data_IF_736925626675
#
_entry.id   IF_736925626675
#
_cell.length_a   1.000
_cell.length_b   1.000
_cell.length_c   1.000
_cell.angle_alpha   90.00
_cell.angle_beta   90.00
_cell.angle_gamma   90.00
#
_symmetry.space_group_name_H-M   'P 1'
#
loop_
_entity.id
_entity.type
_entity.pdbx_description
1 polymer ?
#
# COMPACT_ATOMS: atom_id res chain seq x y z
N UNK A 1 -8.91 -26.55 70.14
CA UNK A 1 -10.23 -26.97 70.68
C UNK A 1 -11.30 -26.63 69.96
N UNK A 2 -12.31 -27.73 69.72
CA UNK A 2 -13.23 -27.92 69.08
C UNK A 2 -13.69 -27.47 67.37
N UNK A 3 -14.09 -28.16 66.55
CA UNK A 3 -14.77 -29.58 66.32
C UNK A 3 -15.05 -29.68 65.12
N UNK A 4 -14.78 -30.64 64.22
CA UNK A 4 -15.71 -31.10 63.32
C UNK A 4 -16.47 -31.35 62.99
N UNK A 5 -17.69 -31.10 62.73
CA UNK A 5 -18.92 -31.82 62.38
C UNK A 5 -19.53 -31.59 60.73
N UNK A 6 -19.49 -32.79 59.56
CA UNK A 6 -19.68 -33.04 58.77
C UNK A 6 -21.41 -33.10 58.58
N UNK A 7 -22.02 -32.79 56.92
CA UNK A 7 -23.04 -33.32 56.90
C UNK A 7 -24.00 -31.99 55.43
N UNK A 8 -24.46 -32.82 54.43
CA UNK A 8 -24.55 -33.83 53.32
C UNK A 8 -25.38 -33.34 52.14
N UNK A 9 -24.46 -34.22 51.45
CA UNK A 9 -25.26 -33.72 49.60
C UNK A 9 -26.45 -34.36 49.78
N UNK A 10 -26.90 -33.67 48.36
CA UNK A 10 -28.35 -33.71 47.44
C UNK A 10 -29.01 -32.74 47.72
N UNK A 11 -29.12 -32.09 45.91
CA UNK A 11 -30.27 -31.83 45.64
C UNK A 11 -30.51 -31.41 44.36
N UNK A 12 -30.06 -32.63 43.45
CA UNK A 12 -30.11 -32.31 41.88
C UNK A 12 -31.65 -32.71 41.35
N UNK A 13 -32.35 -31.18 40.85
CA UNK A 13 -33.03 -31.24 40.00
C UNK A 13 -32.90 -30.32 39.04
N UNK A 14 -33.18 -31.16 37.97
CA UNK A 14 -33.27 -31.11 36.85
C UNK A 14 -33.88 -29.32 36.19
N UNK A 15 -32.81 -28.61 35.45
CA UNK A 15 -33.61 -27.15 34.76
C UNK A 15 -33.35 -27.78 32.99
N UNK A 16 -34.54 -28.56 32.93
CA UNK A 16 -34.81 -28.94 30.90
C UNK A 16 -34.47 -27.69 30.59
N UNK A 17 -33.37 -27.56 29.87
CA UNK A 17 -33.18 -26.50 28.22
C UNK A 17 -34.19 -26.89 27.70
N UNK A 18 -34.79 -26.30 27.29
CA UNK A 18 -35.89 -25.95 26.07
C UNK A 18 -34.81 -25.43 24.83
N UNK A 19 -34.53 -26.44 23.79
CA UNK A 19 -33.85 -26.33 22.32
C UNK A 19 -34.92 -25.75 21.48
N UNK A 20 -34.48 -24.63 21.64
CA UNK A 20 -35.13 -23.84 20.41
C UNK A 20 -34.06 -24.26 19.07
N UNK A 21 -34.06 -24.59 17.53
CA UNK A 21 -33.26 -24.26 16.83
C UNK A 21 -32.46 -23.17 16.16
N UNK A 22 -31.19 -23.65 16.66
CA UNK A 22 -30.70 -22.00 16.52
C UNK A 22 -30.77 -21.97 14.91
N UNK A 23 -30.54 -20.95 14.59
CA UNK A 23 -30.81 -20.50 13.08
C UNK A 23 -29.61 -20.52 12.50
N UNK A 24 -29.11 -21.30 11.47
CA UNK A 24 -28.04 -21.51 11.24
C UNK A 24 -27.14 -19.45 10.14
N UNK A 25 -26.53 -19.49 10.80
CA UNK A 25 -25.43 -17.83 10.40
C UNK A 25 -25.96 -17.46 8.46
N UNK A 26 -26.37 -16.35 8.68
CA UNK A 26 -26.73 -15.89 7.25
C UNK A 26 -25.52 -15.93 6.50
N UNK A 27 -25.98 -17.19 5.00
CA UNK A 27 -24.96 -17.33 4.11
C UNK A 27 -24.09 -16.11 3.99
N UNK A 28 -22.80 -16.29 3.14
CA UNK A 28 -22.51 -15.24 2.76
C UNK A 28 -23.19 -14.58 1.30
N UNK A 29 -23.50 -13.58 0.80
CA UNK A 29 -23.73 -13.22 0.06
C UNK A 29 -22.67 -13.82 -1.17
N UNK A 30 -22.24 -15.16 -2.14
CA UNK A 30 -21.71 -15.00 -3.56
C UNK A 30 -22.58 -14.23 -4.21
N UNK A 31 -22.10 -13.40 -4.71
CA UNK A 31 -22.65 -12.77 -6.23
C UNK A 31 -22.59 -14.10 -6.63
N UNK A 32 -23.93 -14.04 -7.92
CA UNK A 32 -24.19 -15.15 -8.97
C UNK A 32 -22.56 -14.62 -10.31
N UNK A 33 -21.85 -14.92 -10.42
CA UNK A 33 -21.19 -15.08 -11.59
C UNK A 33 -21.96 -15.17 -12.41
N UNK A 34 -22.28 -13.99 -13.19
CA UNK A 34 -22.89 -14.27 -14.41
C UNK A 34 -22.14 -14.68 -15.46
N UNK A 35 -21.96 -15.91 -15.95
CA UNK A 35 -20.47 -16.11 -17.36
C UNK A 35 -21.49 -15.56 -18.70
N UNK A 36 -21.97 -13.89 -18.88
CA UNK A 36 -22.29 -13.39 -19.72
C UNK A 36 -21.23 -12.35 -20.20
N UNK A 37 -20.42 -12.03 -21.24
CA UNK A 37 -19.23 -11.61 -21.51
C UNK A 37 -20.31 -10.00 -21.21
N UNK A 38 -18.89 -9.26 -20.33
CA UNK A 38 -19.30 -7.75 -19.62
C UNK A 38 -19.14 -7.21 -20.92
N UNK A 39 -20.12 -6.37 -21.38
CA UNK A 39 -19.96 -5.35 -22.74
C UNK A 39 -20.03 -4.36 -21.40
N UNK A 40 -18.56 -3.54 -21.73
CA UNK A 40 -19.03 -2.10 -21.41
C UNK A 40 -19.21 -0.84 -22.60
N UNK A 41 -19.73 0.32 -21.80
CA UNK A 41 -20.39 0.95 -22.84
C UNK A 41 -19.96 2.20 -22.29
N UNK A 42 -19.95 2.99 -23.62
CA UNK A 42 -19.14 4.61 -23.53
C UNK A 42 -19.98 5.27 -22.49
N UNK A 43 -19.51 5.95 -21.33
CA UNK A 43 -20.34 7.32 -20.53
C UNK A 43 -19.74 8.63 -21.64
N UNK A 44 -20.72 8.89 -22.00
CA UNK A 44 -21.19 10.10 -23.06
C UNK A 44 -20.64 11.56 -21.99
N UNK A 45 -21.03 11.70 -21.67
CA UNK A 45 -20.72 12.28 -20.33
C UNK A 45 -19.51 12.78 -20.05
N UNK A 46 -18.66 11.98 -19.28
CA UNK A 46 -17.36 11.86 -19.01
C UNK A 46 -16.16 11.95 -20.38
N UNK A 47 -16.60 11.32 -21.51
CA UNK A 47 -15.84 11.47 -22.68
C UNK A 47 -15.74 12.75 -23.32
N UNK A 48 -17.25 13.05 -22.84
CA UNK A 48 -17.24 14.72 -24.07
C UNK A 48 -16.12 15.64 -22.81
N UNK A 49 -16.54 15.74 -21.31
CA UNK A 49 -15.84 16.20 -20.52
C UNK A 49 -14.09 16.40 -20.50
N UNK A 50 -14.03 14.35 -20.70
CA UNK A 50 -12.36 14.26 -20.43
C UNK A 50 -11.59 14.23 -21.77
N UNK A 51 -11.97 14.21 -22.74
CA UNK A 51 -11.26 13.62 -24.13
C UNK A 51 -11.71 14.70 -24.99
N UNK A 52 -13.07 15.51 -25.40
CA UNK A 52 -13.59 15.87 -26.29
C UNK A 52 -13.53 17.50 -25.91
N UNK A 53 -13.56 17.83 -24.95
CA UNK A 53 -13.41 19.64 -24.45
C UNK A 53 -12.04 20.00 -24.78
N UNK A 54 -11.30 18.50 -24.40
CA UNK A 54 -9.51 18.84 -23.96
C UNK A 54 -8.91 19.05 -25.66
N UNK A 55 -9.26 17.76 -26.34
CA UNK A 55 -9.15 17.73 -28.06
C UNK A 55 -9.73 18.66 -28.50
N UNK A 56 -10.64 19.33 -28.68
CA UNK A 56 -11.34 20.74 -29.11
C UNK A 56 -10.45 21.96 -28.88
N UNK A 57 -9.92 22.20 -27.25
CA UNK A 57 -9.41 23.30 -27.03
C UNK A 57 -7.98 23.12 -27.36
N UNK A 58 -6.95 21.89 -26.95
CA UNK A 58 -5.88 21.51 -28.09
C UNK A 58 -5.93 21.97 -29.68
N UNK A 59 -7.03 21.47 -30.68
CA UNK A 59 -6.75 21.87 -31.77
C UNK A 59 -7.23 23.33 -31.87
N UNK A 60 -7.93 24.73 -31.05
CA UNK A 60 -7.60 25.85 -31.14
C UNK A 60 -6.60 26.36 -30.74
N UNK A 61 -5.41 25.66 -30.10
CA UNK A 61 -4.29 26.33 -29.71
C UNK A 61 -3.61 26.84 -30.64
N UNK A 62 -3.31 26.82 -32.27
CA UNK A 62 -2.61 27.46 -33.28
C UNK A 62 -3.58 28.38 -33.27
N UNK A 63 -4.69 29.01 -32.78
CA UNK A 63 -5.56 30.47 -33.00
C UNK A 63 -5.87 31.08 -31.74
N UNK A 64 -5.31 30.98 -30.67
CA UNK A 64 -5.38 31.27 -29.59
C UNK A 64 -3.95 31.22 -28.47
N UNK A 65 -2.97 31.85 -29.22
CA UNK A 65 -1.59 31.82 -28.17
C UNK A 65 -1.01 32.15 -27.14
N UNK A 66 0.08 30.75 -26.36
CA UNK A 66 -0.44 31.34 -25.09
C UNK A 66 0.20 32.74 -24.46
N UNK A 67 0.40 33.39 -23.89
CA UNK A 67 -0.22 34.37 -23.15
C UNK A 67 1.08 34.24 -21.54
N UNK A 68 2.38 34.67 -21.82
CA UNK A 68 2.93 34.58 -20.42
C UNK A 68 1.73 34.96 -18.87
N UNK A 69 1.19 35.47 -19.34
CA UNK A 69 0.48 36.01 -17.63
C UNK A 69 -0.91 34.72 -17.51
N UNK A 70 -1.41 34.23 -18.74
CA UNK A 70 -2.24 33.58 -18.79
C UNK A 70 -1.66 31.96 -18.21
N UNK A 71 -0.53 31.47 -18.82
CA UNK A 71 0.47 30.68 -18.31
C UNK A 71 0.51 30.64 -17.01
N UNK A 72 1.17 31.44 -16.52
CA UNK A 72 1.64 31.81 -14.81
C UNK A 72 0.40 31.99 -14.05
N UNK A 73 -0.63 32.18 -14.23
CA UNK A 73 -1.98 31.80 -13.62
C UNK A 73 -2.71 30.99 -13.66
N UNK A 74 -2.41 30.02 -14.85
CA UNK A 74 -2.89 29.11 -15.32
C UNK A 74 -2.63 27.70 -14.45
N UNK A 75 -1.24 27.89 -14.46
CA UNK A 75 -0.33 27.25 -12.99
C UNK A 75 -0.84 27.14 -11.93
N UNK A 76 -0.33 28.52 -11.63
CA UNK A 76 -1.10 28.45 -10.09
C UNK A 76 -2.66 27.98 -9.73
N UNK A 77 -3.96 28.28 -11.01
CA UNK A 77 -5.10 28.22 -10.42
C UNK A 77 -5.29 26.72 -10.35
N UNK A 78 -4.18 25.63 -11.19
CA UNK A 78 -4.09 24.27 -11.33
C UNK A 78 -3.30 24.01 -9.83
N UNK A 79 -2.30 24.42 -9.19
CA UNK A 79 -2.49 24.14 -7.68
C UNK A 79 -3.12 24.12 -7.12
N UNK A 80 -3.94 25.60 -6.88
CA UNK A 80 -5.03 25.71 -6.12
C UNK A 80 -6.34 24.70 -5.99
N UNK A 81 -6.17 24.38 -7.57
CA UNK A 81 -7.28 23.22 -7.35
C UNK A 81 -6.49 21.76 -7.04
N UNK A 82 -5.45 21.72 -6.84
CA UNK A 82 -5.08 20.05 -6.59
C UNK A 82 -4.92 20.30 -5.00
N UNK A 83 -4.47 21.45 -4.90
CA UNK A 83 -4.89 21.42 -3.11
C UNK A 83 -6.01 21.14 -3.02
N UNK A 84 -7.39 21.34 -3.21
CA UNK A 84 -8.92 21.14 -3.17
C UNK A 84 -9.03 19.70 -3.01
N UNK A 85 -8.51 19.19 -3.90
CA UNK A 85 -8.38 17.77 -4.40
C UNK A 85 -7.58 16.76 -3.03
N UNK A 86 -6.66 16.98 -3.21
CA UNK A 86 -5.92 16.60 -2.29
C UNK A 86 -6.12 16.52 -0.86
N UNK A 87 -6.05 18.17 -0.07
CA UNK A 87 -6.48 18.49 0.80
C UNK A 87 -7.98 18.15 1.62
N UNK A 88 -8.89 18.46 0.36
CA UNK A 88 -10.14 18.65 0.59
C UNK A 88 -10.41 16.92 0.09
N UNK A 89 -10.82 16.91 -1.13
CA UNK A 89 -11.89 15.40 -1.81
C UNK A 89 -11.41 14.16 -0.88
N UNK A 90 -9.62 14.32 -0.77
CA UNK A 90 -9.39 13.29 -0.30
C UNK A 90 -8.87 12.79 1.29
N UNK A 91 -7.93 13.85 1.44
CA UNK A 91 -7.61 13.82 3.23
C UNK A 91 -8.71 14.24 4.29
N UNK A 92 -9.80 15.45 3.64
CA UNK A 92 -10.76 15.66 4.41
C UNK A 92 -12.04 14.77 4.76
N UNK A 93 -12.44 14.57 3.59
CA UNK A 93 -13.80 13.86 3.16
C UNK A 93 -13.70 12.23 2.89
N UNK A 94 -12.78 11.99 2.36
CA UNK A 94 -12.56 10.50 2.13
C UNK A 94 -12.22 9.81 3.26
N UNK A 95 -11.09 10.12 3.95
CA UNK A 95 -10.41 9.73 4.55
C UNK A 95 -10.33 10.08 5.96
N UNK A 96 -11.36 11.42 6.57
CA UNK A 96 -11.36 12.03 7.37
C UNK A 96 -10.26 12.12 8.49
N UNK A 97 -8.98 12.51 8.33
CA UNK A 97 -7.43 12.81 8.76
C UNK A 97 -7.57 13.92 9.73
N UNK A 98 -8.40 14.93 9.73
CA UNK A 98 -8.85 16.30 10.30
C UNK A 98 -10.33 16.74 10.02
N UNK A 99 -10.35 17.72 10.55
CA UNK A 99 -11.70 18.47 10.66
C UNK A 99 -11.13 20.19 9.96
N UNK A 100 -12.11 20.21 9.19
CA UNK A 100 -11.96 21.90 8.60
C UNK A 100 -13.40 22.69 9.13
N UNK A 101 -12.59 23.94 9.33
CA UNK A 101 -14.58 24.87 9.26
C UNK A 101 -14.72 25.20 8.29
N UNK A 102 -16.46 25.42 8.30
CA UNK A 102 -17.28 25.63 6.95
C UNK A 102 -16.38 26.53 6.01
N UNK A 103 -16.09 27.90 6.08
CA UNK A 103 -15.33 28.62 4.81
C UNK A 103 -14.24 28.03 4.24
N UNK A 104 -13.15 27.11 5.04
CA UNK A 104 -12.18 26.38 4.38
C UNK A 104 -13.35 25.25 3.48
N UNK A 105 -13.98 24.35 4.21
CA UNK A 105 -14.52 23.28 3.59
C UNK A 105 -15.76 23.89 2.24
N UNK A 106 -16.38 25.31 1.88
CA UNK A 106 -16.46 25.82 0.88
C UNK A 106 -15.72 25.98 0.24
N UNK A 107 -14.37 27.06 0.28
CA UNK A 107 -13.51 26.56 -0.61
C UNK A 107 -13.13 25.31 -1.21
N UNK A 108 -12.73 24.83 -0.41
CA UNK A 108 -12.48 22.95 -0.98
C UNK A 108 -13.25 22.57 -2.27
N UNK A 109 -14.85 22.56 -2.02
CA UNK A 109 -16.07 22.23 -2.46
C UNK A 109 -16.01 23.41 -3.71
N UNK A 110 -15.60 24.40 -3.56
CA UNK A 110 -15.63 25.27 -5.05
C UNK A 110 -14.81 24.92 -6.04
N UNK A 111 -13.15 24.74 -5.76
CA UNK A 111 -11.88 24.81 -5.88
C UNK A 111 -11.79 23.07 -7.03
N UNK A 112 -12.35 22.44 -6.00
CA UNK A 112 -12.23 21.12 -6.25
C UNK A 112 -13.42 20.43 -6.83
N UNK A 113 -15.07 21.20 -7.11
CA UNK A 113 -15.32 21.26 -8.54
C UNK A 113 -15.00 21.82 -9.66
N UNK A 114 -14.55 22.95 -9.28
CA UNK A 114 -13.39 23.57 -10.85
C UNK A 114 -12.43 22.30 -11.32
N UNK A 115 -11.79 21.07 -10.89
CA UNK A 115 -10.85 20.03 -10.94
C UNK A 115 -11.92 18.69 -11.99
N UNK A 116 -13.02 18.96 -11.88
CA UNK A 116 -13.83 18.38 -12.72
C UNK A 116 -13.32 16.83 -12.61
N UNK A 117 -13.46 16.30 -11.47
CA UNK A 117 -13.88 15.21 -10.90
C UNK A 117 -14.44 14.48 -10.36
N UNK A 118 -16.23 14.41 -10.96
CA UNK A 118 -17.00 14.11 -10.12
C UNK A 118 -17.33 14.90 -8.56
N UNK A 119 -18.38 14.93 -8.37
CA UNK A 119 -18.92 15.62 -6.91
C UNK A 119 -18.27 14.68 -6.05
N UNK A 120 -17.66 15.70 -4.58
CA UNK A 120 -17.24 14.83 -3.36
C UNK A 120 -17.91 13.87 -2.71
N UNK A 121 -19.42 13.61 -2.70
CA UNK A 121 -19.70 12.45 -2.36
C UNK A 121 -19.20 11.07 -3.33
N UNK A 122 -19.35 11.53 -4.72
CA UNK A 122 -19.17 10.29 -5.19
C UNK A 122 -17.77 10.04 -5.29
N UNK A 123 -16.72 11.10 -5.80
CA UNK A 123 -15.31 10.91 -5.85
C UNK A 123 -14.97 10.16 -3.90
N UNK A 124 -15.34 10.71 -2.68
CA UNK A 124 -15.23 10.01 -1.51
C UNK A 124 -15.57 8.41 -1.57
N UNK A 125 -16.84 8.51 -2.00
CA UNK A 125 -17.57 7.29 -1.99
C UNK A 125 -16.27 5.93 -2.88
N UNK A 126 -16.14 6.28 -3.89
CA UNK A 126 -15.30 5.60 -4.97
C UNK A 126 -14.34 5.78 -4.37
N UNK A 127 -13.23 6.51 -3.77
CA UNK A 127 -11.95 5.96 -3.29
C UNK A 127 -12.10 5.40 -1.98
N UNK A 128 -12.95 5.61 -0.89
CA UNK A 128 -13.27 4.44 -0.14
C UNK A 128 -13.64 3.09 -0.45
N UNK A 129 -14.24 2.86 -1.21
CA UNK A 129 -14.54 1.33 -2.16
C UNK A 129 -12.78 1.31 -2.78
N UNK A 130 -12.32 1.91 -3.42
CA UNK A 130 -10.56 1.38 -3.80
C UNK A 130 -9.97 1.57 -2.52
N UNK A 131 -10.03 1.55 -1.28
CA UNK A 131 -9.31 1.55 -0.13
C UNK A 131 -9.67 0.25 0.36
N UNK A 132 -11.02 0.23 0.34
CA UNK A 132 -11.19 -1.30 1.37
C UNK A 132 -11.03 -2.51 0.12
N UNK A 133 -11.22 -2.59 -1.16
CA UNK A 133 -11.56 -3.45 -2.06
C UNK A 133 -10.39 -3.45 -3.21
N UNK A 134 -9.19 -2.83 -2.87
CA UNK A 134 -8.01 -2.57 -3.43
C UNK A 134 -7.33 -3.77 -4.28
N UNK A 135 -6.99 -4.05 -5.67
CA UNK A 135 -6.45 -4.98 -6.71
C UNK A 135 -7.77 -6.19 -6.59
N UNK A 136 -9.20 -5.87 -6.12
CA UNK A 136 -10.55 -6.89 -6.45
C UNK A 136 -11.12 -6.22 -7.35
N UNK A 137 -12.10 -7.00 -8.14
CA UNK A 137 -12.88 -6.53 -9.11
C UNK A 137 -13.86 -5.43 -8.70
N UNK A 138 -14.41 -5.79 -7.12
CA UNK A 138 -14.79 -4.13 -6.91
C UNK A 138 -14.30 -3.22 -6.15
N UNK A 139 -12.74 -2.98 -6.40
CA UNK A 139 -12.16 -1.67 -6.71
C UNK A 139 -12.89 -1.03 -8.00
N UNK A 140 -12.88 0.35 -7.74
CA UNK A 140 -13.59 1.09 -9.01
C UNK A 140 -12.56 1.29 -10.26
N UNK A 141 -11.39 1.31 -9.62
CA UNK A 141 -10.19 2.06 -10.40
C UNK A 141 -8.87 0.42 -10.48
N UNK A 142 -9.36 -0.33 -10.38
CA UNK A 142 -8.07 -1.51 -10.11
C UNK A 142 -7.21 -1.73 -11.29
N UNK A 143 -5.69 -1.27 -10.85
CA UNK A 143 -4.77 -1.35 -11.75
C UNK A 143 -4.43 -3.29 -12.47
N UNK A 144 -5.46 -4.28 -11.64
CA UNK A 144 -5.22 -5.63 -11.90
C UNK A 144 -6.54 -5.42 -13.19
N UNK A 145 -6.83 -4.97 -13.70
CA UNK A 145 -7.36 -4.60 -14.67
C UNK A 145 -7.13 -3.98 -16.17
N UNK A 146 -6.03 -3.56 -16.03
CA UNK A 146 -4.95 -3.21 -16.99
C UNK A 146 -4.36 -1.59 -16.60
N UNK A 147 -3.18 -0.80 -16.67
CA UNK A 147 -2.95 0.52 -16.86
C UNK A 147 -3.99 1.12 -17.52
N UNK A 148 -4.51 1.08 -18.66
CA UNK A 148 -4.97 1.99 -18.96
C UNK A 148 -6.41 2.52 -18.25
N UNK A 149 -6.91 0.98 -17.97
CA UNK A 149 -8.36 1.00 -17.04
C UNK A 149 -8.13 1.92 -16.01
N UNK A 150 -6.97 1.76 -15.01
CA UNK A 150 -6.95 2.21 -13.37
C UNK A 150 -6.84 3.48 -13.80
N UNK A 151 -5.98 3.90 -14.96
CA UNK A 151 -5.94 5.52 -15.53
C UNK A 151 -7.21 6.67 -15.94
N UNK A 152 -7.92 5.56 -17.10
CA UNK A 152 -8.45 6.56 -17.55
C UNK A 152 -9.78 5.64 -18.23
N UNK A 153 -9.71 4.44 -17.93
CA UNK A 153 -11.00 3.75 -18.75
C UNK A 153 -11.99 3.32 -17.83
N UNK A 154 -11.50 3.34 -16.56
CA UNK A 154 -12.80 3.39 -15.14
C UNK A 154 -13.81 4.53 -15.40
N UNK A 155 -13.83 5.99 -15.84
CA UNK A 155 -14.25 6.57 -16.26
C UNK A 155 -15.40 6.71 -17.41
N UNK A 156 -14.35 6.21 -18.42
CA UNK A 156 -14.84 6.24 -19.44
C UNK A 156 -15.86 5.20 -20.22
N UNK A 157 -15.46 3.73 -19.06
CA UNK A 157 -16.48 3.30 -19.89
C UNK A 157 -17.41 2.93 -18.39
N UNK A 158 -18.43 2.65 -18.88
CA UNK A 158 -19.63 2.09 -17.91
C UNK A 158 -20.33 0.55 -17.77
N UNK A 159 -19.79 -0.46 -16.66
CA UNK A 159 -20.06 -1.52 -16.84
C UNK A 159 -21.63 -1.73 -16.81
N UNK A 160 -22.17 -2.20 -17.94
CA UNK A 160 -23.80 -2.21 -17.46
C UNK A 160 -24.50 -3.61 -16.59
N UNK A 161 -23.59 -3.87 -15.85
CA UNK A 161 -23.78 -4.58 -14.62
C UNK A 161 -23.88 -3.38 -13.42
N UNK A 162 -25.08 -3.70 -13.12
CA UNK A 162 -25.30 -2.63 -11.79
C UNK A 162 -24.03 -2.68 -10.62
N UNK A 163 -23.26 -1.83 -10.42
CA UNK A 163 -22.56 -1.58 -9.49
C UNK A 163 -21.50 -2.25 -8.95
N UNK A 164 -20.54 -2.65 -9.80
CA UNK A 164 -19.47 -3.40 -9.63
C UNK A 164 -18.60 -2.53 -8.54
N UNK A 165 -18.64 -1.43 -8.30
CA UNK A 165 -18.02 -0.93 -6.83
C UNK A 165 -18.53 -1.24 -5.88
N UNK A 166 -17.27 -2.14 -4.56
CA UNK A 166 -17.88 -2.47 -3.53
C UNK A 166 -18.83 -1.67 -2.46
N UNK A 167 -19.59 -1.80 -1.72
CA UNK A 167 -20.16 -1.12 -0.73
C UNK A 167 -19.15 -0.71 0.81
N UNK A 168 -19.77 0.91 0.58
CA UNK A 168 -18.50 1.44 1.45
C UNK A 168 -19.99 2.89 2.44
N UNK A 169 -19.68 2.70 3.76
CA UNK A 169 -19.89 3.89 4.58
C UNK A 169 -20.22 5.04 3.85
N UNK A 170 -21.11 6.09 3.78
CA UNK A 170 -21.38 7.01 3.10
C UNK A 170 -22.62 8.11 3.95
N UNK A 171 -22.70 7.80 5.45
CA UNK A 171 -23.55 8.04 5.90
C UNK A 171 -23.13 9.72 6.45
N UNK A 172 -21.77 10.40 6.95
CA UNK A 172 -21.47 11.06 6.49
C UNK A 172 -21.64 12.29 6.15
N UNK A 173 -21.58 11.54 4.62
CA UNK A 173 -21.18 12.34 3.33
C UNK A 173 -22.79 12.62 3.18
N UNK A 174 -23.93 11.59 3.09
CA UNK A 174 -24.89 12.29 3.43
C UNK A 174 -25.60 13.34 4.27
N UNK A 175 -24.57 12.83 5.65
CA UNK A 175 -25.45 14.04 6.08
C UNK A 175 -24.75 15.59 6.39
N UNK A 176 -23.37 16.04 5.34
CA UNK A 176 -22.82 17.41 4.99
C UNK A 176 -23.77 18.17 4.15
N UNK A 177 -24.22 19.14 4.61
CA UNK A 177 -24.60 20.13 3.94
C UNK A 177 -23.72 20.30 2.44
N UNK A 178 -22.66 20.79 3.04
CA UNK A 178 -21.69 21.21 1.75
C UNK A 178 -21.62 20.39 0.99
N UNK A 179 -21.42 19.00 1.32
CA UNK A 179 -21.24 18.28 0.14
C UNK A 179 -22.70 17.73 -0.56
N UNK A 180 -23.80 18.10 -0.31
CA UNK A 180 -25.22 17.50 -0.79
C UNK A 180 -25.10 19.04 -1.71
N UNK A 181 -24.83 19.91 -1.18
CA UNK A 181 -25.14 21.15 -1.44
C UNK A 181 -23.95 21.01 -3.56
N UNK A 182 -22.80 20.73 -3.59
CA UNK A 182 -22.16 20.77 -4.16
C UNK A 182 -22.16 19.68 -5.48
N UNK A 183 -23.22 18.45 -4.76
CA UNK A 183 -23.41 17.80 -5.49
C UNK A 183 -24.76 18.01 -6.41
N UNK A 184 -25.73 18.73 -5.79
CA UNK A 184 -26.82 19.52 -6.43
C UNK A 184 -26.29 20.12 -7.47
N UNK A 185 -25.50 21.17 -7.33
CA UNK A 185 -24.83 22.32 -8.17
C UNK A 185 -23.21 21.96 -8.93
N UNK A 186 -23.02 20.30 -8.96
CA UNK A 186 -21.65 20.17 -9.41
C UNK A 186 -21.68 20.32 -10.84
N UNK A 187 -22.58 20.35 -11.68
CA UNK A 187 -22.53 20.98 -13.19
C UNK A 187 -22.30 22.02 -13.36
N UNK A 188 -23.11 22.91 -12.77
CA UNK A 188 -22.90 24.45 -12.89
C UNK A 188 -21.79 24.54 -12.06
N UNK A 189 -20.88 24.30 -11.12
CA UNK A 189 -19.98 24.78 -10.37
C UNK A 189 -18.66 24.66 -10.99
N UNK A 190 -18.93 23.43 -11.68
CA UNK A 190 -18.24 22.72 -12.55
C UNK A 190 -17.35 23.81 -13.64
N UNK A 191 -18.66 23.85 -14.32
CA UNK A 191 -18.44 25.18 -15.87
C UNK A 191 -17.86 26.31 -15.22
N UNK A 192 -18.63 27.01 -14.44
CA UNK A 192 -18.22 28.28 -13.50
C UNK A 192 -16.68 28.08 -12.86
N UNK A 193 -15.82 26.71 -12.20
CA UNK A 193 -14.81 27.33 -12.07
C UNK A 193 -14.03 26.71 -12.52
N UNK A 194 -14.66 25.69 -13.16
CA UNK A 194 -13.36 24.80 -14.15
C UNK A 194 -12.74 26.03 -15.55
N UNK A 195 -13.84 26.87 -15.75
CA UNK A 195 -13.83 27.16 -17.40
C UNK A 195 -13.85 28.75 -17.38
N UNK A 196 -15.38 29.25 -16.33
CA UNK A 196 -15.81 30.62 -16.68
C UNK A 196 -14.88 31.59 -15.56
N UNK A 197 -14.58 31.28 -14.37
CA UNK A 197 -12.95 31.83 -13.51
C UNK A 197 -12.06 32.22 -14.09
N UNK A 198 -11.20 31.10 -15.12
CA UNK A 198 -10.07 31.30 -15.68
C UNK A 198 -9.74 32.29 -16.75
N UNK A 199 -10.98 32.33 -17.21
CA UNK A 199 -11.40 33.41 -18.33
C UNK A 199 -11.47 34.91 -17.84
N UNK A 200 -12.49 34.91 -17.49
CA UNK A 200 -12.50 35.99 -16.47
C UNK A 200 -11.18 36.61 -15.59
N UNK A 201 -10.67 35.96 -14.91
CA UNK A 201 -9.33 36.17 -14.45
C UNK A 201 -8.26 36.91 -15.09
N UNK A 202 -8.23 35.46 -16.66
CA UNK A 202 -7.43 36.15 -17.47
C UNK A 202 -7.67 37.22 -18.70
N UNK A 203 -8.70 37.32 -18.69
CA UNK A 203 -9.06 39.21 -19.21
C UNK A 203 -9.02 40.01 -18.35
N UNK A 204 -9.36 39.85 -17.23
CA UNK A 204 -8.92 41.09 -16.28
C UNK A 204 -7.52 41.12 -16.31
N UNK A 205 -6.46 40.35 -16.30
CA UNK A 205 -5.36 40.31 -15.79
C UNK A 205 -4.67 40.94 -17.48
N UNK A 206 -4.89 40.54 -19.03
CA UNK A 206 -4.05 40.80 -20.20
C UNK A 206 -5.24 40.47 -21.42
N UNK A 207 -6.23 41.48 -21.11
CA UNK A 207 -7.62 41.01 -21.70
C UNK A 207 -7.42 39.84 -22.84
N UNK A 208 -7.35 38.50 -22.16
CA UNK A 208 -7.21 37.68 -22.89
C UNK A 208 -8.44 36.28 -22.11
N UNK A 209 -9.36 36.74 -22.04
CA UNK A 209 -10.61 35.84 -22.19
C UNK A 209 -10.78 34.77 -22.49
N UNK A 210 -9.90 34.44 -23.95
CA UNK A 210 -10.13 33.10 -25.01
C UNK A 210 -8.97 32.33 -24.43
N UNK A 211 -8.01 32.19 -24.19
CA UNK A 211 -6.87 32.42 -23.43
C UNK A 211 -6.73 31.75 -22.17
N UNK A 212 -7.71 32.59 -21.01
CA UNK A 212 -7.92 31.81 -20.10
C UNK A 212 -8.98 30.54 -20.21
N UNK A 213 -9.95 30.73 -21.22
CA UNK A 213 -10.81 29.83 -21.52
C UNK A 213 -10.29 28.61 -22.12
N UNK A 214 -9.51 28.57 -22.82
CA UNK A 214 -8.63 27.44 -23.76
C UNK A 214 -7.53 26.79 -22.57
N UNK A 215 -6.30 27.84 -22.57
CA UNK A 215 -5.49 26.98 -21.50
C UNK A 215 -5.49 27.05 -20.06
N UNK A 216 -5.91 28.27 -19.36
CA UNK A 216 -6.25 28.18 -17.73
C UNK A 216 -7.63 26.92 -17.95
N UNK A 217 -8.39 27.12 -18.74
CA UNK A 217 -9.46 26.23 -17.75
C UNK A 217 -9.55 24.94 -19.07
N UNK A 218 -9.52 24.55 -20.08
CA UNK A 218 -10.28 23.81 -20.82
C UNK A 218 -8.75 22.37 -20.59
N UNK A 219 -7.42 23.06 -21.15
CA UNK A 219 -6.24 22.35 -20.95
C UNK A 219 -5.93 22.21 -19.46
N UNK A 220 -5.72 23.47 -19.06
CA UNK A 220 -5.47 23.22 -17.44
C UNK A 220 -6.31 22.00 -16.82
N UNK A 221 -7.32 21.87 -16.75
CA UNK A 221 -8.12 20.97 -16.20
C UNK A 221 -7.96 19.55 -16.63
N UNK A 222 -7.76 19.56 -17.63
CA UNK A 222 -7.42 18.24 -18.88
C UNK A 222 -6.14 17.53 -17.78
N UNK A 223 -5.09 18.21 -17.86
CA UNK A 223 -3.74 18.15 -17.15
C UNK A 223 -3.63 17.94 -15.72
N UNK A 224 -4.60 18.70 -15.22
CA UNK A 224 -5.23 18.20 -14.04
C UNK A 224 -6.18 16.96 -13.45
N UNK A 225 -6.49 16.61 -14.46
CA UNK A 225 -7.19 15.01 -14.31
C UNK A 225 -6.11 14.38 -14.78
N UNK A 226 -5.18 14.27 -15.22
CA UNK A 226 -4.16 12.80 -15.97
C UNK A 226 -3.09 12.94 -15.07
N UNK A 227 -3.06 14.35 -14.37
CA UNK A 227 -1.94 13.96 -12.89
C UNK A 227 -2.64 13.30 -12.32
N UNK A 228 -3.63 13.34 -11.56
CA UNK A 228 -4.83 13.02 -10.82
C UNK A 228 -5.00 11.04 -10.60
N UNK A 229 -5.20 10.99 -12.59
CA UNK A 229 -5.25 9.49 -12.56
C UNK A 229 -4.36 8.85 -12.62
N UNK A 230 -2.93 9.41 -12.73
CA UNK A 230 -1.58 8.71 -12.76
C UNK A 230 -1.66 8.08 -10.75
N UNK A 231 -2.12 8.64 -10.31
CA UNK A 231 -2.58 8.39 -8.51
C UNK A 231 -2.38 6.87 -8.54
N UNK A 232 -3.87 6.45 -9.53
CA UNK A 232 -4.78 5.43 -9.69
C UNK A 232 -4.09 4.23 -10.48
N UNK A 233 -3.19 4.82 -11.79
CA UNK A 233 -2.30 3.88 -12.29
C UNK A 233 -1.12 3.64 -12.02
N UNK A 234 -0.27 5.20 -11.96
CA UNK A 234 1.59 4.62 -11.40
C UNK A 234 1.69 4.69 -10.35
N UNK A 235 1.23 5.07 -9.77
CA UNK A 235 1.31 5.01 -7.85
C UNK A 235 0.79 3.60 -7.71
N UNK A 236 0.53 2.55 -8.25
CA UNK A 236 -0.14 1.21 -8.17
C UNK A 236 1.09 0.54 -9.63
N UNK A 237 1.64 1.13 -10.00
CA UNK A 237 2.74 0.31 -11.03
C UNK A 237 4.23 0.82 -10.87
N UNK A 238 4.64 1.97 -10.65
CA UNK A 238 6.31 2.31 -10.50
C UNK A 238 6.26 2.28 -8.59
N UNK A 239 7.29 1.95 -8.48
CA UNK A 239 8.29 2.33 -7.14
C UNK A 239 8.31 1.10 -6.05
N UNK A 240 8.67 1.42 -4.96
CA UNK A 240 8.72 0.35 -4.26
C UNK A 240 8.29 0.18 -2.87
N UNK A 241 7.62 -1.12 -2.32
CA UNK A 241 7.06 -1.21 -0.94
C UNK A 241 7.63 -1.32 0.18
N UNK A 242 8.08 -0.04 0.84
CA UNK A 242 8.59 -0.53 2.24
C UNK A 242 7.60 -0.77 3.11
N UNK A 243 6.47 -0.72 3.23
CA UNK A 243 5.26 -0.94 4.37
C UNK A 243 4.86 -2.19 4.28
N UNK A 244 4.35 -2.23 3.10
CA UNK A 244 3.46 -3.24 2.67
C UNK A 244 3.44 -4.28 1.37
N UNK A 245 3.69 -5.51 1.15
CA UNK A 245 3.43 -5.78 -0.32
C UNK A 245 2.30 -6.84 -0.68
N UNK A 246 1.61 -6.70 -0.04
CA UNK A 246 -0.05 -7.16 0.09
C UNK A 246 -0.89 -6.77 -0.70
N UNK A 247 -0.80 -5.61 -1.42
CA UNK A 247 -1.45 -4.47 -2.43
C UNK A 247 -0.50 -3.82 -3.01
N UNK A 248 -1.08 -3.62 -4.71
CA UNK A 248 -0.50 -3.23 -5.71
C UNK A 248 0.30 -1.34 -5.25
N UNK A 249 -0.14 -0.74 -4.24
CA UNK A 249 -0.02 0.42 -3.85
C UNK A 249 1.63 0.81 -3.89
N UNK A 250 2.12 1.45 -4.28
CA UNK A 250 3.48 1.74 -4.01
C UNK A 250 4.42 3.31 -3.43
N UNK A 251 4.99 3.40 -3.37
CA UNK A 251 5.86 4.26 -2.64
C UNK A 251 6.89 4.82 -4.24
N UNK A 252 5.89 5.62 -4.97
CA UNK A 252 6.69 6.02 -6.01
C UNK A 252 8.41 6.61 -6.14
N UNK A 253 8.97 6.88 -7.20
CA UNK A 253 10.39 7.58 -7.32
C UNK A 253 9.55 9.12 -6.83
N UNK A 254 10.62 9.72 -6.32
CA UNK A 254 10.28 11.42 -6.13
C UNK A 254 9.77 12.22 -7.46
N UNK A 255 10.31 11.98 -8.64
CA UNK A 255 10.36 12.42 -9.79
C UNK A 255 8.79 11.88 -10.39
N UNK A 256 7.86 11.14 -9.55
CA UNK A 256 6.58 11.10 -10.02
C UNK A 256 5.80 11.75 -9.08
N UNK A 257 6.44 11.39 -7.92
CA UNK A 257 6.13 12.00 -6.42
C UNK A 257 5.71 13.69 -6.49
N UNK A 258 6.78 14.40 -7.30
CA UNK A 258 6.58 15.84 -7.77
C UNK A 258 5.57 16.35 -8.48
N UNK A 259 4.92 15.90 -9.70
CA UNK A 259 4.21 15.85 -10.40
C UNK A 259 2.45 15.47 -9.88
N UNK A 260 3.00 14.68 -8.59
CA UNK A 260 1.49 14.02 -8.14
C UNK A 260 1.41 14.58 -6.97
N UNK A 261 1.93 15.73 -6.33
CA UNK A 261 2.02 17.04 -5.06
C UNK A 261 1.80 16.04 -3.88
N UNK A 262 2.50 15.16 -3.39
CA UNK A 262 3.18 14.42 -2.92
C UNK A 262 2.33 13.25 -2.91
N UNK A 263 0.95 12.90 -3.62
CA UNK A 263 0.32 11.76 -3.41
C UNK A 263 0.90 10.17 -4.40
N UNK A 264 1.98 10.34 -4.34
CA UNK A 264 3.19 9.37 -4.37
C UNK A 264 3.83 8.69 -3.54
N UNK A 265 3.72 9.11 -2.21
CA UNK A 265 3.99 8.49 -1.53
C UNK A 265 2.60 7.04 -0.57
N UNK A 266 2.14 6.27 -2.00
CA UNK A 266 0.99 5.81 -1.73
C UNK A 266 1.07 4.07 -1.19
N UNK A 267 2.23 3.46 -1.51
CA UNK A 267 2.04 2.70 -0.46
C UNK A 267 2.23 2.93 0.72
N UNK A 268 2.57 4.11 1.44
CA UNK A 268 2.69 4.41 2.96
C UNK A 268 0.60 4.77 2.99
N UNK A 269 0.66 5.62 2.16
CA UNK A 269 -1.11 6.13 2.22
C UNK A 269 -2.24 5.01 2.28
N UNK A 270 -2.19 3.77 1.59
CA UNK A 270 -2.54 2.73 1.78
C UNK A 270 -2.89 1.62 2.77
N UNK A 271 -1.71 0.95 3.59
CA UNK A 271 -1.42 0.93 4.61
C UNK A 271 -1.92 1.85 5.99
N UNK A 272 -1.90 3.25 5.84
CA UNK A 272 -1.91 3.77 6.70
C UNK A 272 -3.14 4.99 6.62
N UNK A 273 -4.56 5.07 6.35
CA UNK A 273 -5.15 5.55 5.40
C UNK A 273 -5.28 6.65 5.92
N UNK A 274 -5.79 6.92 7.43
CA UNK A 274 -6.03 7.82 8.16
C UNK A 274 -5.22 8.54 9.23
N UNK A 275 -3.68 8.66 8.74
CA UNK A 275 -2.67 9.72 8.70
C UNK A 275 -2.76 10.82 7.81
N UNK A 276 -2.81 12.42 8.27
CA UNK A 276 -3.09 13.33 7.29
C UNK A 276 -1.75 13.13 6.30
N UNK A 277 -1.00 12.78 6.52
CA UNK A 277 0.21 12.93 5.66
C UNK A 277 0.66 11.54 4.80
N UNK A 278 0.75 11.79 3.62
CA UNK A 278 1.59 10.94 2.54
C UNK A 278 2.76 10.43 2.65
N UNK A 279 3.62 11.72 2.85
CA UNK A 279 5.12 11.72 3.20
C UNK A 279 5.18 12.16 4.81
N UNK A 280 5.35 10.93 5.65
CA UNK A 280 5.80 10.80 7.01
C UNK A 280 7.05 12.01 7.69
N UNK A 281 7.96 12.28 6.81
CA UNK A 281 9.30 12.63 7.38
C UNK A 281 8.65 13.65 6.74
N UNK A 282 9.56 15.24 7.32
CA UNK A 282 8.98 16.22 7.82
C UNK A 282 9.59 16.94 6.47
N UNK A 283 10.67 16.30 5.66
CA UNK A 283 11.39 16.85 4.22
C UNK A 283 10.81 16.04 2.97
N UNK A 284 10.26 14.55 3.48
CA UNK A 284 9.32 14.10 2.07
C UNK A 284 8.37 15.10 1.59
N UNK A 285 8.21 15.00 0.29
CA UNK A 285 7.66 16.19 -0.63
C UNK A 285 6.13 16.30 -0.82
N UNK A 286 5.64 16.45 0.92
CA UNK A 286 4.10 16.06 0.61
C UNK A 286 3.37 17.70 0.47
N UNK A 287 3.29 18.36 -0.63
CA UNK A 287 2.79 19.67 -0.52
C UNK A 287 1.02 20.07 0.47
N UNK A 288 0.35 18.67 0.46
CA UNK A 288 -0.58 18.63 1.13
C UNK A 288 -0.63 18.61 2.85
N UNK A 289 0.62 17.75 3.55
CA UNK A 289 0.77 17.78 4.22
C UNK A 289 0.95 19.18 4.87
N UNK A 290 2.08 19.77 4.53
CA UNK A 290 2.74 20.97 4.63
C UNK A 290 1.26 22.53 4.46
N UNK A 291 0.43 22.25 3.72
CA UNK A 291 -0.68 23.29 3.76
C UNK A 291 -1.93 22.76 4.71
N UNK A 292 -2.19 21.42 5.30
CA UNK A 292 -2.85 20.99 6.08
C UNK A 292 -2.29 21.91 7.52
N UNK A 293 -1.40 21.19 7.66
CA UNK A 293 -0.21 21.97 8.94
C UNK A 293 -0.14 23.35 9.09
N UNK A 294 -0.22 24.47 8.33
CA UNK A 294 -0.20 25.47 8.19
C UNK A 294 -1.36 26.20 8.33
N UNK A 295 -3.00 25.34 7.81
CA UNK A 295 -3.83 25.92 7.81
C UNK A 295 -4.37 25.65 9.32
N UNK A 296 -3.86 24.64 9.91
CA UNK A 296 -3.82 24.09 11.50
C UNK A 296 -3.48 25.17 12.62
N UNK A 297 -2.31 25.66 12.30
CA UNK A 297 -1.27 27.03 12.52
C UNK A 297 -2.75 27.77 13.02
N UNK A 298 -3.61 28.68 11.63
CA UNK A 298 -4.64 29.66 11.56
C UNK A 298 -5.75 29.10 12.29
N UNK A 299 -5.95 28.03 12.78
CA UNK A 299 -7.02 27.47 13.28
C UNK A 299 -8.58 27.26 12.42
N UNK A 300 -8.02 27.20 11.04
CA UNK A 300 -8.70 26.74 9.90
C UNK A 300 -9.38 25.16 9.78
N UNK A 301 -7.78 24.13 10.20
CA UNK A 301 -7.84 23.16 10.36
C UNK A 301 -7.20 22.51 11.79
N UNK A 302 -8.55 21.24 12.41
CA UNK A 302 -8.60 21.05 13.90
C UNK A 302 -8.16 19.27 13.73
N UNK A 303 -7.98 18.35 14.64
CA UNK A 303 -7.87 17.19 15.17
C UNK A 303 -6.92 16.57 13.89
N UNK A 304 -5.83 17.22 13.95
CA UNK A 304 -4.72 16.50 12.60
C UNK A 304 -4.15 15.27 13.20
N UNK A 305 -4.58 14.05 12.38
CA UNK A 305 -4.20 12.51 13.13
C UNK A 305 -3.18 12.10 12.11
N UNK A 306 -2.43 11.62 13.12
CA UNK A 306 -1.04 10.62 12.89
C UNK A 306 -1.10 9.51 13.35
N UNK A 307 -0.78 8.71 12.78
CA UNK A 307 -0.68 7.26 12.52
C UNK A 307 0.38 7.21 14.04
N UNK A 308 0.48 5.94 14.71
CA UNK A 308 1.60 5.60 15.70
C UNK A 308 2.75 5.28 15.19
N UNK A 309 4.06 6.25 15.46
CA UNK A 309 5.23 5.71 15.44
C UNK A 309 5.71 4.55 14.99
N UNK A 310 5.29 4.16 16.46
CA UNK A 310 6.10 2.25 16.74
C UNK A 310 5.22 1.43 15.43
N UNK A 311 3.85 1.87 14.83
CA UNK A 311 2.90 0.54 13.96
C UNK A 311 3.77 1.16 12.91
N UNK A 312 4.26 2.18 12.15
CA UNK A 312 5.03 2.31 11.25
C UNK A 312 6.28 1.35 11.40
N UNK A 313 6.72 1.44 12.25
CA UNK A 313 8.43 0.74 12.63
C UNK A 313 8.13 -0.64 12.43
N UNK A 314 6.81 -1.00 12.92
CA UNK A 314 6.51 -2.45 13.13
C UNK A 314 6.45 -2.97 11.41
N UNK A 315 5.60 -1.97 10.70
CA UNK A 315 5.28 -2.39 9.11
C UNK A 315 7.01 -2.32 8.43
N UNK A 316 7.24 -1.74 8.57
CA UNK A 316 8.84 -1.37 7.82
C UNK A 316 9.69 -2.67 8.32
N UNK A 317 9.99 -2.77 9.69
CA UNK A 317 10.82 -4.38 9.83
C UNK A 317 9.96 -5.39 9.23
N UNK A 318 8.75 -5.68 9.47
CA UNK A 318 8.19 -7.38 8.93
C UNK A 318 8.45 -6.81 7.48
N UNK A 319 8.14 -5.74 6.61
CA UNK A 319 8.43 -5.76 5.38
C UNK A 319 10.48 -6.29 5.21
N UNK A 320 10.84 -5.68 5.56
CA UNK A 320 12.45 -6.23 5.72
C UNK A 320 12.62 -7.45 6.11
N UNK A 321 12.02 -7.84 7.23
CA UNK A 321 11.88 -9.75 7.73
C UNK A 321 11.32 -10.40 6.53
N UNK A 322 10.53 -9.89 5.31
CA UNK A 322 10.06 -10.62 4.44
C UNK A 322 10.88 -10.65 3.03
N UNK A 323 11.68 -9.69 2.94
CA UNK A 323 12.38 -9.35 1.80
C UNK A 323 14.29 -10.10 2.19
N UNK A 324 14.39 -9.88 3.32
CA UNK A 324 15.84 -10.95 3.97
C UNK A 324 15.45 -12.31 3.80
N UNK A 325 13.86 -12.69 4.41
CA UNK A 325 13.97 -14.16 4.14
C UNK A 325 13.82 -14.77 2.43
N UNK A 326 13.19 -13.88 1.49
CA UNK A 326 13.30 -13.72 0.07
C UNK A 326 14.69 -14.23 0.00
N UNK A 327 15.22 -13.51 0.35
CA UNK A 327 16.85 -13.04 -0.74
C UNK A 327 17.78 -14.56 0.24
N UNK A 328 17.36 -15.00 1.86
CA UNK A 328 17.72 -15.74 1.79
C UNK A 328 17.47 -16.98 1.47
N UNK A 329 16.20 -17.27 0.73
CA UNK A 329 15.92 -18.22 0.13
C UNK A 329 16.85 -18.80 -1.46
N UNK A 330 17.09 -17.58 -1.81
CA UNK A 330 18.21 -17.59 -2.91
C UNK A 330 19.67 -17.90 -3.00
N UNK A 331 19.77 -18.37 -1.58
CA UNK A 331 21.53 -18.66 -1.07
C UNK A 331 21.54 -20.08 -1.23
N UNK A 332 22.37 -20.38 -1.42
CA UNK A 332 22.57 -22.04 -0.69
C UNK A 332 22.90 -21.87 0.03
N UNK A 333 22.03 -22.72 1.80
CA UNK A 333 22.63 -22.85 3.05
C UNK A 333 23.36 -24.13 3.48
N UNK A 334 23.75 -24.87 2.11
CA UNK A 334 23.63 -26.31 2.32
C UNK A 334 21.80 -27.29 3.05
N UNK A 335 22.56 -28.91 2.92
CA UNK A 335 21.71 -29.44 3.47
C UNK A 335 21.27 -29.11 4.62
N UNK A 336 19.49 -28.33 5.02
CA UNK A 336 19.15 -28.53 6.14
C UNK A 336 19.46 -29.62 7.11
N UNK A 337 19.92 -29.65 8.53
CA UNK A 337 19.62 -30.43 9.46
C UNK A 337 18.66 -31.28 9.68
N UNK A 338 17.40 -31.16 9.58
CA UNK A 338 16.48 -32.14 9.02
C UNK A 338 16.06 -32.96 7.82
N UNK A 339 16.89 -32.66 7.13
CA UNK A 339 17.05 -33.46 5.57
C UNK A 339 18.23 -34.34 5.81
N UNK A 340 19.03 -34.19 6.98
CA UNK A 340 20.11 -35.19 6.54
C UNK A 340 20.03 -36.65 7.40
N UNK A 341 20.55 -37.26 6.67
CA UNK A 341 20.38 -39.07 7.21
C UNK A 341 20.59 -38.73 8.96
N UNK A 342 20.23 -39.61 9.44
CA UNK A 342 20.55 -39.46 11.44
C UNK A 342 21.55 -40.98 11.49
N UNK A 343 23.06 -41.06 11.51
CA UNK A 343 23.59 -41.87 11.89
C UNK A 343 24.13 -41.88 13.71
N UNK A 344 23.84 -43.01 14.15
CA UNK A 344 24.58 -43.75 15.43
C UNK A 344 26.39 -43.45 15.25
N UNK A 345 26.96 -43.10 16.17
CA UNK A 345 28.08 -43.05 17.01
C UNK A 345 29.16 -44.27 16.12
N UNK A 346 28.55 -45.73 16.28
CA UNK A 346 29.15 -46.91 15.33
C UNK A 346 29.55 -46.64 14.16
N UNK A 347 28.13 -46.04 13.38
CA UNK A 347 28.12 -45.95 11.78
C UNK A 347 29.24 -45.01 11.59
N UNK A 348 29.23 -43.55 12.11
CA UNK A 348 30.02 -42.63 12.12
C UNK A 348 31.46 -43.03 12.20
N UNK A 349 32.55 -43.50 13.32
CA UNK A 349 33.42 -44.45 13.68
C UNK A 349 33.75 -45.51 12.71
N UNK A 350 32.57 -46.09 12.15
CA UNK A 350 33.19 -47.17 10.77
C UNK A 350 33.48 -46.27 9.75
N UNK A 351 32.78 -45.22 9.36
CA UNK A 351 33.18 -44.30 8.29
C UNK A 351 34.26 -43.72 8.40
N UNK A 352 34.40 -43.42 9.27
CA UNK A 352 36.02 -42.74 9.92
C UNK A 352 37.57 -43.76 9.22
N UNK A 353 36.91 -44.79 9.99
CA UNK A 353 37.77 -45.89 9.71
C UNK A 353 38.06 -46.65 8.16
N UNK A 354 37.24 -46.17 7.69
CA UNK A 354 37.14 -46.44 5.91
C UNK A 354 38.09 -45.26 5.16
N UNK A 355 38.50 -43.96 5.98
CA UNK A 355 39.51 -43.70 4.91
C UNK A 355 38.83 -42.45 5.04
N UNK A 356 37.32 -42.00 5.10
CA UNK A 356 36.81 -40.62 5.20
C UNK A 356 37.16 -39.71 6.13
N UNK A 357 37.72 -38.44 6.40
CA UNK A 357 37.69 -37.40 6.92
C UNK A 357 36.97 -36.93 7.42
N UNK A 358 36.21 -37.46 8.32
CA UNK A 358 34.96 -37.48 9.64
C UNK A 358 35.02 -36.40 10.59
N UNK A 359 34.66 -35.28 10.92
CA UNK A 359 34.57 -34.73 12.09
C UNK A 359 33.08 -34.22 12.44
N UNK A 360 32.52 -34.26 13.81
CA UNK A 360 31.30 -33.62 14.43
C UNK A 360 31.47 -32.44 14.80
N UNK A 361 30.84 -31.65 14.24
CA UNK A 361 30.27 -30.33 14.93
C UNK A 361 28.57 -29.86 15.35
N UNK A 362 28.34 -29.63 16.20
CA UNK A 362 26.72 -29.54 16.92
C UNK A 362 26.05 -30.59 16.42
N UNK A 363 26.71 -31.73 16.82
CA UNK A 363 25.46 -33.46 16.55
C UNK A 363 25.67 -33.11 15.24
N UNK A 364 26.21 -32.44 14.36
CA UNK A 364 26.18 -32.92 12.27
C UNK A 364 27.55 -33.38 12.36
N UNK A 365 27.69 -34.58 11.13
CA UNK A 365 28.92 -34.84 11.20
C UNK A 365 29.11 -34.17 9.20
N UNK A 366 30.27 -33.89 9.34
CA UNK A 366 31.08 -33.12 8.12
C UNK A 366 31.99 -33.94 7.45
N UNK A 367 32.33 -34.24 6.16
CA UNK A 367 33.13 -34.44 5.65
C UNK A 367 34.30 -33.45 5.49
N UNK A 368 35.04 -33.66 5.72
CA UNK A 368 36.20 -32.19 5.60
C UNK A 368 37.42 -33.42 4.21
N UNK A 369 36.87 -34.05 3.88
CA UNK A 369 38.35 -34.74 2.62
C UNK A 369 38.96 -34.32 2.24
N UNK A 370 38.29 -33.24 1.56
CA UNK A 370 38.53 -31.95 0.50
C UNK A 370 38.80 -30.73 1.01
N UNK A 371 38.65 -31.10 2.53
CA UNK A 371 38.90 -29.38 2.96
C UNK A 371 40.33 -29.17 3.83
N UNK A 372 40.34 -30.24 4.14
CA UNK A 372 41.63 -30.95 5.00
C UNK A 372 42.75 -30.30 4.23
N UNK A 373 43.35 -29.91 3.12
CA UNK A 373 44.55 -29.53 2.38
C UNK A 373 44.09 -27.69 2.30
N UNK A 374 43.25 -27.10 2.50
CA UNK A 374 42.66 -25.94 2.43
C UNK A 374 42.54 -25.43 3.63
N UNK A 375 42.56 -25.87 4.28
CA UNK A 375 42.37 -25.40 5.99
C UNK A 375 43.12 -24.34 6.15
N UNK A 376 42.84 -22.76 6.47
CA UNK A 376 43.24 -21.52 6.82
C UNK A 376 44.72 -22.22 7.99
N UNK A 377 44.37 -22.69 9.00
CA UNK A 377 44.98 -23.11 9.83
C UNK A 377 46.00 -24.13 9.72
N UNK A 378 46.23 -24.80 8.09
CA UNK A 378 47.09 -26.01 8.01
C UNK A 378 46.27 -27.37 8.62
N UNK A 379 46.53 -28.15 8.12
CA UNK A 379 46.33 -29.81 7.94
C UNK A 379 46.75 -30.41 8.90
N UNK A 380 47.43 -30.05 9.22
CA UNK A 380 47.73 -30.80 10.96
C UNK A 380 47.33 -30.04 11.83
N UNK A 381 46.78 -29.24 11.54
CA UNK A 381 45.62 -28.31 13.42
C UNK A 381 44.58 -29.16 12.92
N UNK A 382 44.01 -29.91 12.19
CA UNK A 382 42.69 -30.04 11.81
C UNK A 382 42.37 -31.80 11.87
N UNK A 383 44.00 -32.42 11.18
CA UNK A 383 44.19 -33.82 11.74
C UNK A 383 43.90 -34.24 13.08
N UNK A 384 43.87 -34.03 13.83
CA UNK A 384 43.87 -34.11 15.48
C UNK A 384 42.16 -34.29 15.66
N UNK A 385 41.08 -33.61 14.87
CA UNK A 385 39.82 -33.71 15.12
C UNK A 385 38.93 -34.83 14.06
N UNK A 386 39.77 -35.23 13.31
CA UNK A 386 38.94 -36.29 12.44
C UNK A 386 38.33 -37.75 13.46
N UNK A 387 37.50 -37.93 13.33
CA UNK A 387 36.88 -39.28 14.02
C UNK A 387 36.51 -38.39 15.54
N UNK A 388 36.64 -37.21 15.91
CA UNK A 388 35.82 -36.76 17.22
C UNK A 388 34.59 -35.95 16.54
N UNK A 389 34.31 -35.65 17.65
CA UNK A 389 33.60 -34.65 18.21
C UNK A 389 34.27 -33.50 18.53
N UNK A 390 34.22 -32.54 17.55
CA UNK A 390 35.17 -31.20 17.28
C UNK A 390 34.62 -29.87 17.54
N UNK A 391 33.07 -29.90 17.96
CA UNK A 391 32.40 -29.16 18.42
C UNK A 391 33.34 -27.79 19.71
N UNK A 392 34.22 -28.42 20.42
CA UNK A 392 34.17 -27.49 21.29
C UNK A 392 35.97 -26.87 20.96
N UNK A 393 36.53 -27.75 19.78
CA UNK A 393 37.57 -27.40 19.02
C UNK A 393 37.09 -25.98 18.04
N UNK A 394 36.17 -26.03 17.69
CA UNK A 394 35.51 -25.12 16.54
C UNK A 394 35.01 -24.03 17.09
N UNK A 395 34.59 -24.55 18.81
CA UNK A 395 33.56 -23.70 18.99
C UNK A 395 34.12 -22.12 20.77
N UNK A 396 35.09 -23.22 21.02
CA UNK A 396 35.92 -22.67 22.37
C UNK A 396 36.78 -22.26 22.36
N UNK A 397 37.14 -21.72 23.82
CA UNK A 397 38.17 -21.13 24.25
C UNK A 397 39.01 -19.83 23.30
N UNK A 398 39.79 -20.26 22.17
CA UNK A 398 40.70 -19.39 21.73
C UNK A 398 40.33 -18.59 20.44
N UNK A 399 39.51 -19.88 19.56
CA UNK A 399 39.18 -19.86 18.33
C UNK A 399 37.22 -19.92 18.28
N UNK A 400 37.12 -18.42 17.81
CA UNK A 400 35.57 -17.76 17.38
C UNK A 400 35.58 -17.88 15.78
N UNK A 401 35.41 -19.09 14.72
CA UNK A 401 35.37 -19.13 14.02
C UNK A 401 34.24 -18.04 12.98
N UNK A 402 34.77 -17.55 12.08
CA UNK A 402 34.11 -16.11 11.62
C UNK A 402 32.83 -16.74 10.66
N UNK A 403 31.45 -15.97 10.23
CA UNK A 403 30.40 -16.36 9.76
C UNK A 403 30.91 -17.02 8.20
N UNK A 404 31.89 -16.75 7.53
CA UNK A 404 32.46 -17.43 6.64
C UNK A 404 32.57 -18.86 6.65
N UNK A 405 33.14 -19.10 7.88
CA UNK A 405 33.90 -20.07 8.05
C UNK A 405 32.54 -21.37 8.43
N UNK A 406 31.57 -20.86 9.34
CA UNK A 406 30.48 -21.74 9.72
C UNK A 406 29.55 -21.98 8.53
N UNK A 407 29.52 -20.79 7.09
CA UNK A 407 28.91 -21.42 6.65
C UNK A 407 29.36 -22.34 5.51
N UNK A 408 31.15 -21.93 5.23
CA UNK A 408 31.71 -23.21 4.54
C UNK A 408 31.76 -24.75 4.97
N UNK A 409 31.53 -24.83 6.59
CA UNK A 409 31.01 -25.87 7.44
C UNK A 409 29.68 -26.46 6.89
N UNK A 410 28.58 -25.66 7.08
CA UNK A 410 27.68 -26.39 6.42
C UNK A 410 27.04 -26.59 5.21
N UNK A 411 28.36 -26.61 3.86
CA UNK A 411 28.02 -26.87 3.02
C UNK A 411 28.89 -28.73 3.13
N UNK A 412 29.42 -28.83 4.05
CA UNK A 412 30.57 -30.15 4.08
C UNK A 412 29.39 -31.42 5.19
N UNK A 413 28.20 -31.08 5.68
CA UNK A 413 27.49 -31.84 6.38
C UNK A 413 26.84 -33.16 5.61
N UNK A 414 26.82 -34.12 5.96
CA UNK A 414 26.60 -35.55 5.39
C UNK A 414 25.18 -36.10 6.29
N UNK A 415 25.53 -35.95 7.82
CA UNK A 415 24.38 -36.86 8.60
C UNK A 415 24.26 -35.97 9.42
N UNK A 416 23.57 -36.27 10.73
CA UNK A 416 23.26 -35.94 11.95
C UNK A 416 23.54 -37.30 12.91
N UNK A 417 24.05 -36.82 14.30
CA UNK A 417 24.46 -37.55 15.16
C UNK A 417 22.74 -37.62 15.93
N UNK A 418 22.48 -39.10 16.15
CA UNK A 418 21.35 -39.06 16.73
C UNK A 418 20.90 -40.56 16.81
N UNK A 419 19.93 -40.87 17.91
CA UNK A 419 19.14 -42.39 17.87
C UNK A 419 18.12 -42.31 16.46
N UNK A 420 17.41 -42.85 15.91
CA UNK A 420 16.68 -42.99 14.98
C UNK A 420 14.90 -43.14 15.77
N UNK A 421 15.10 -42.90 16.66
CA UNK A 421 13.53 -42.87 17.62
C UNK A 421 13.22 -41.28 18.28
N UNK A 422 14.10 -39.67 18.03
CA UNK A 422 13.47 -38.63 18.57
C UNK A 422 13.94 -37.69 17.19
N UNK A 423 13.36 -37.48 16.59
CA UNK A 423 13.19 -36.12 15.52
C UNK A 423 12.09 -35.22 15.75
#
# INVERSE_FOLDING_TARGET
MQQLTAEPAAFLLSRKQSHAPVQPPPRPHIPRSSNSPSFYSFNLRNTFAIIIIPLGALLCTPWVPLKNKTLLFGVFYAYLRSFAIVTGYHRLWAHRTYTANTALRLIFALLGAGAGQDHIKKWARDHRAHHRYVDTDQDPYSIKKGFFYAHVGWILFENNKTSSTGHVDISDLKSDRIVEWQRRYFVPLFAVMGYLVPALVCEYLDEDFIGGFIWAGCIGTSVQQQLTFCVNSLAHWVGDQPFTAAKSARQSPLAITLFLMGEGYHNYHHEFPTDYRTGIRWYDFDPGKWMISFLSLLGLATNLKRFPQNEINKSILQRKRENLKKEGEAVDWGIPLEELPVWKWEKYEEQTRTGRNLIVIRNAVHDISAFVAEHPGGPALIAGAIGKDATEMFEGGVYGHSNAANNLLDDMRIAVIGDATKI
#
